data_IF_576287931107
#
_entry.id   IF_576287931107
#
_cell.length_a   1.000
_cell.length_b   1.000
_cell.length_c   1.000
_cell.angle_alpha   90.00
_cell.angle_beta   90.00
_cell.angle_gamma   90.00
#
_symmetry.space_group_name_H-M   'P 1'
#
loop_
_entity.id
_entity.type
_entity.pdbx_description
1 polymer ?
#
# COMPACT_ATOMS: atom_id res chain seq x y z
N UNK A 1 -8.74 -6.67 14.60
CA UNK A 1 -8.36 -5.54 14.16
C UNK A 1 -7.37 -5.10 13.78
N UNK A 2 -6.80 -5.16 13.24
CA UNK A 2 -5.08 -4.62 13.15
C UNK A 2 -4.76 -3.58 13.69
N UNK A 3 -5.26 -2.56 13.88
CA UNK A 3 -5.06 -0.96 14.13
C UNK A 3 -5.33 -1.25 15.76
N UNK A 4 -6.37 -1.95 16.35
CA UNK A 4 -6.34 -1.97 17.91
C UNK A 4 -5.46 -3.13 18.37
N UNK A 5 -4.54 -4.04 17.91
CA UNK A 5 -3.72 -5.11 18.24
C UNK A 5 -2.11 -4.95 18.00
N UNK A 6 -1.83 -4.13 18.85
CA UNK A 6 -0.49 -4.06 18.44
C UNK A 6 0.50 -4.87 18.64
N UNK A 7 -0.07 -6.32 18.70
CA UNK A 7 0.75 -7.46 19.10
C UNK A 7 0.74 -7.92 17.68
N UNK A 8 -1.03 -7.70 16.92
CA UNK A 8 -0.38 -8.49 15.46
C UNK A 8 0.16 -7.71 14.71
N UNK A 9 0.28 -6.37 14.72
CA UNK A 9 0.28 -5.25 13.74
C UNK A 9 1.88 -5.40 13.93
N UNK A 10 2.44 -5.60 14.96
CA UNK A 10 4.27 -5.64 15.19
C UNK A 10 4.56 -7.47 14.25
N UNK A 11 3.65 -8.11 14.49
CA UNK A 11 3.62 -9.49 13.67
C UNK A 11 3.42 -9.56 12.20
N UNK A 12 2.77 -8.33 11.47
CA UNK A 12 2.76 -8.20 9.97
C UNK A 12 3.58 -7.38 10.09
N UNK A 13 4.20 -6.74 10.44
CA UNK A 13 5.28 -5.41 9.99
C UNK A 13 6.53 -6.17 9.81
N UNK A 14 6.45 -7.57 10.81
CA UNK A 14 7.62 -8.51 10.77
C UNK A 14 7.78 -9.33 9.98
N UNK A 15 6.65 -10.03 9.02
CA UNK A 15 6.01 -10.94 8.50
C UNK A 15 6.41 -9.95 6.59
N UNK A 16 6.08 -8.71 7.21
CA UNK A 16 6.30 -7.84 5.97
C UNK A 16 8.16 -7.44 5.39
N UNK A 17 8.74 -7.21 6.51
CA UNK A 17 9.68 -7.35 6.65
C UNK A 17 11.03 -8.49 6.36
N UNK A 18 10.38 -9.86 6.71
CA UNK A 18 11.31 -10.57 6.22
C UNK A 18 10.76 -11.72 5.51
N UNK A 19 9.76 -11.12 5.04
CA UNK A 19 9.11 -12.11 3.28
C UNK A 19 8.73 -11.77 2.33
N UNK A 20 7.85 -10.65 2.95
CA UNK A 20 6.72 -10.05 1.78
C UNK A 20 7.40 -9.18 0.63
N UNK A 21 8.40 -8.24 1.81
CA UNK A 21 9.11 -7.08 0.76
C UNK A 21 9.85 -8.07 0.18
N UNK A 22 10.73 -8.54 0.82
CA UNK A 22 12.13 -8.81 -0.21
C UNK A 22 11.85 -10.37 -1.28
N UNK A 23 10.59 -11.04 -0.34
CA UNK A 23 10.66 -12.20 -1.98
C UNK A 23 9.44 -12.15 -2.63
N UNK A 24 8.27 -11.02 -2.46
CA UNK A 24 7.88 -10.44 -3.45
C UNK A 24 7.43 -9.22 -4.50
N UNK A 25 7.82 -8.45 -3.43
CA UNK A 25 7.62 -7.35 -4.57
C UNK A 25 9.20 -6.77 -4.79
N UNK A 26 10.63 -6.26 -3.60
CA UNK A 26 11.93 -5.95 -4.13
C UNK A 26 12.59 -6.62 -5.37
N UNK A 27 12.82 -7.98 -6.04
CA UNK A 27 12.70 -8.14 -6.92
C UNK A 27 12.26 -7.72 -8.54
N UNK A 28 11.15 -7.39 -8.55
CA UNK A 28 10.47 -6.34 -9.25
C UNK A 28 10.78 -5.05 -9.25
N UNK A 29 10.63 -4.54 -8.14
CA UNK A 29 11.59 -2.92 -7.60
C UNK A 29 13.39 -3.12 -8.35
N UNK A 30 13.84 -4.13 -8.07
CA UNK A 30 15.35 -4.14 -8.83
C UNK A 30 14.99 -4.32 -10.50
N UNK A 31 14.46 -4.65 -10.43
CA UNK A 31 14.44 -5.09 -11.97
C UNK A 31 14.03 -3.46 -13.00
N UNK A 32 13.01 -3.06 -12.32
CA UNK A 32 12.78 -1.65 -13.09
C UNK A 32 13.75 -0.63 -12.02
N UNK A 33 14.65 -0.87 -11.29
CA UNK A 33 15.63 0.01 -10.87
C UNK A 33 16.38 0.02 -12.27
N UNK A 34 17.01 -1.11 -12.49
CA UNK A 34 17.94 -1.60 -13.44
C UNK A 34 18.02 -0.98 -15.11
N UNK A 35 16.60 -1.08 -15.26
CA UNK A 35 16.22 -0.93 -16.69
C UNK A 35 15.68 0.41 -16.71
N UNK A 36 15.73 1.29 -15.68
CA UNK A 36 15.45 2.83 -15.70
C UNK A 36 13.92 3.50 -15.56
N UNK A 37 12.99 2.52 -15.36
CA UNK A 37 12.00 2.71 -15.14
C UNK A 37 11.14 2.66 -13.76
N UNK A 38 11.79 2.68 -12.63
CA UNK A 38 12.11 2.69 -10.93
C UNK A 38 13.05 3.80 -10.51
N UNK A 39 12.23 4.49 -9.73
CA UNK A 39 13.60 5.69 -9.28
C UNK A 39 13.16 5.69 -7.58
N UNK A 40 14.15 4.80 -7.39
CA UNK A 40 14.27 4.83 -5.15
C UNK A 40 15.16 4.13 -5.30
N UNK A 41 15.94 4.53 -3.94
CA UNK A 41 17.30 4.67 -3.62
C UNK A 41 17.43 3.43 -3.41
N UNK A 42 16.12 2.30 -2.76
CA UNK A 42 16.75 1.47 -2.43
C UNK A 42 15.48 0.02 -2.49
N UNK A 43 15.38 -0.89 -2.80
CA UNK A 43 14.50 -1.61 -3.82
C UNK A 43 13.96 -2.49 -2.15
N UNK A 44 14.23 -3.03 -1.30
CA UNK A 44 13.81 -3.86 0.28
C UNK A 44 12.98 -2.40 0.51
N UNK A 45 13.98 -1.17 0.78
CA UNK A 45 12.84 -0.14 2.31
C UNK A 45 11.83 -0.01 0.96
N UNK A 46 11.57 0.38 0.15
CA UNK A 46 10.29 0.96 -0.88
C UNK A 46 9.29 -0.70 -0.78
N UNK A 47 9.38 -1.38 -1.35
CA UNK A 47 8.71 -2.61 -0.93
C UNK A 47 8.03 -2.59 0.52
N UNK A 48 8.85 -2.75 1.65
CA UNK A 48 8.54 -2.59 2.88
C UNK A 48 7.29 -1.48 3.29
N UNK A 49 7.41 -0.26 2.60
CA UNK A 49 6.84 0.89 2.78
C UNK A 49 5.41 0.33 1.95
N UNK A 50 5.30 0.00 0.68
CA UNK A 50 4.34 -0.14 -0.43
C UNK A 50 3.60 -1.16 0.59
N UNK A 51 4.29 -2.40 1.01
CA UNK A 51 3.32 -3.22 1.97
C UNK A 51 2.50 -2.26 2.96
N UNK A 52 3.04 -1.51 3.79
CA UNK A 52 2.72 -1.08 5.07
C UNK A 52 1.79 -0.03 4.36
N UNK A 53 1.90 0.99 3.40
CA UNK A 53 0.81 1.82 2.94
C UNK A 53 -0.29 1.07 2.31
N UNK A 54 -0.57 -0.48 1.66
CA UNK A 54 -1.63 -0.61 0.88
C UNK A 54 -1.90 -1.56 1.65
N UNK A 55 -1.54 -2.57 2.88
CA UNK A 55 -2.06 -3.43 3.75
C UNK A 55 -2.44 -2.75 4.89
N UNK A 56 -2.48 -1.12 5.52
CA UNK A 56 -2.83 -0.93 6.55
C UNK A 56 -3.56 0.97 6.87
N UNK A 57 -2.72 1.32 6.09
CA UNK A 57 -2.97 2.63 5.63
C UNK A 57 -3.96 2.79 4.57
N UNK A 58 -4.06 2.40 3.20
CA UNK A 58 -4.74 2.01 2.15
C UNK A 58 -6.11 1.49 2.89
N UNK A 59 -5.99 0.49 2.99
CA UNK A 59 -6.62 -0.64 3.05
C UNK A 59 -8.13 0.22 3.99
N UNK A 60 -9.82 0.09 3.72
CA UNK A 60 -10.50 0.79 4.21
C UNK A 60 -11.20 -0.56 5.51
N UNK A 61 -10.84 -1.30 5.42
CA UNK A 61 -10.82 -2.49 6.48
C UNK A 61 -10.43 -2.34 8.02
N UNK A 62 -9.24 -1.48 7.70
CA UNK A 62 -8.21 -1.50 8.84
C UNK A 62 -8.79 -1.03 10.22
N UNK A 63 -9.58 0.44 9.40
CA UNK A 63 -10.40 1.31 10.48
C UNK A 63 -11.81 2.12 9.52
N UNK A 64 -12.42 2.36 10.38
CA UNK A 64 -13.76 3.06 9.75
C UNK A 64 -13.11 4.18 8.90
N UNK A 65 -13.67 4.36 7.34
CA UNK A 65 -13.16 5.11 6.52
C UNK A 65 -14.57 5.08 5.51
N UNK A 66 -14.76 6.72 5.26
CA UNK A 66 -15.96 7.15 4.51
C UNK A 66 -15.23 6.93 3.02
N UNK A 67 -16.42 6.93 2.30
CA UNK A 67 -15.54 7.08 0.89
C UNK A 67 -15.00 7.86 0.09
N UNK A 68 -15.12 9.50 0.92
CA UNK A 68 -14.20 10.33 0.62
C UNK A 68 -12.79 10.56 0.83
N UNK A 69 -12.43 10.00 2.26
CA UNK A 69 -11.20 9.70 2.45
C UNK A 69 -10.66 8.85 1.55
N UNK A 70 -11.32 7.88 1.15
CA UNK A 70 -10.75 7.12 0.70
C UNK A 70 -10.48 6.95 -0.93
N UNK A 71 -11.17 8.44 -1.19
CA UNK A 71 -10.68 8.79 -2.33
C UNK A 71 -9.39 9.38 -2.76
N UNK A 72 -9.03 10.24 -1.09
CA UNK A 72 -8.02 10.96 -1.16
C UNK A 72 -6.81 9.94 -0.92
N UNK A 73 -7.16 9.21 -0.25
CA UNK A 73 -5.63 8.40 0.06
C UNK A 73 -5.73 7.85 -1.21
N UNK A 74 -6.40 7.06 -1.82
CA UNK A 74 -6.06 6.41 -3.27
C UNK A 74 -5.54 7.71 -4.35
N UNK A 75 -5.87 8.57 -4.55
CA UNK A 75 -4.79 9.90 -5.16
C UNK A 75 -3.77 10.03 -4.75
N UNK A 76 -3.55 10.01 -3.62
CA UNK A 76 -2.40 10.22 -2.68
C UNK A 76 -1.10 8.74 -3.06
N UNK A 77 -1.71 7.67 -3.02
CA UNK A 77 -1.22 6.39 -2.94
C UNK A 77 -0.49 6.08 -4.39
N UNK A 78 -1.68 6.72 -5.46
CA UNK A 78 -1.49 7.03 -7.16
C UNK A 78 -0.40 7.30 -7.55
N UNK A 79 -0.14 8.95 -6.73
CA UNK A 79 0.81 9.97 -7.19
C UNK A 79 2.17 9.82 -6.49
N UNK A 80 1.88 9.12 -5.37
CA UNK A 80 3.27 8.85 -4.78
C UNK A 80 4.53 7.78 -5.43
N UNK A 81 3.63 6.58 -6.30
CA UNK A 81 3.71 5.49 -6.68
C UNK A 81 4.35 5.62 -8.14
N UNK A 82 3.28 6.68 -8.38
CA UNK A 82 3.67 7.39 -9.86
C UNK A 82 4.85 7.88 -10.17
N UNK A 83 4.77 9.10 -9.39
CA UNK A 83 6.61 9.90 -9.32
C UNK A 83 7.58 8.82 -9.18
N UNK A 84 7.96 7.79 -8.79
CA UNK A 84 8.63 6.30 -8.88
C UNK A 84 8.49 5.62 -9.79
N UNK A 85 7.77 5.43 -10.56
CA UNK A 85 7.65 4.93 -12.20
C UNK A 85 6.94 3.52 -11.62
N UNK A 86 5.95 3.40 -10.44
CA UNK A 86 4.92 2.67 -10.36
C UNK A 86 3.90 2.62 -10.31
N UNK A 87 3.27 2.18 -11.06
CA UNK A 87 1.53 2.42 -11.05
C UNK A 87 1.02 0.85 -10.59
N UNK A 88 0.67 0.91 -9.39
CA UNK A 88 0.52 0.02 -8.62
C UNK A 88 -1.66 -0.18 -8.50
N UNK A 89 -1.50 1.06 -7.98
CA UNK A 89 -3.26 1.39 -8.27
C UNK A 89 -4.12 2.07 -9.27
N UNK A 90 -4.92 1.16 -9.97
CA UNK A 90 -5.40 1.45 -11.23
C UNK A 90 -6.61 1.92 -10.97
N UNK A 91 -7.44 3.03 -11.87
CA UNK A 91 -8.83 4.04 -11.61
C UNK A 91 -9.90 2.80 -10.87
N UNK A 92 -9.64 1.66 -11.70
CA UNK A 92 -10.46 0.65 -11.12
C UNK A 92 -10.71 -0.04 -9.88
N UNK A 93 -9.17 -0.22 -9.49
CA UNK A 93 -8.65 -0.91 -7.96
C UNK A 93 -9.08 0.32 -7.22
N UNK A 94 -8.81 1.41 -7.39
CA UNK A 94 -9.56 2.60 -6.19
C UNK A 94 -11.01 2.80 -6.25
N UNK A 95 -11.49 2.54 -7.43
CA UNK A 95 -12.80 2.88 -6.91
C UNK A 95 -13.41 1.61 -5.87
N UNK A 96 -12.52 0.18 -6.22
CA UNK A 96 -13.33 -1.02 -5.97
C UNK A 96 -12.78 -0.40 -4.36
N UNK A 97 -11.91 0.12 -3.49
CA UNK A 97 -11.16 0.23 -2.61
C UNK A 97 -11.95 1.45 -1.83
N UNK A 98 -13.10 2.25 -2.37
CA UNK A 98 -14.18 3.25 -2.08
C UNK A 98 -15.24 2.34 -2.01
N UNK A 99 -15.75 1.15 -2.93
CA UNK A 99 -17.22 0.06 -2.47
C UNK A 99 -16.60 -0.27 -0.68
N UNK A 100 -15.47 -0.95 -0.72
CA UNK A 100 -15.37 -1.64 0.35
C UNK A 100 -15.39 -0.20 1.69
N UNK A 101 -15.75 0.56 1.52
CA UNK A 101 -15.80 1.25 2.56
C UNK A 101 -17.22 1.13 3.06
N UNK A 102 -17.16 1.26 4.81
CA UNK A 102 -18.77 0.99 5.31
C UNK A 102 -19.98 2.59 4.85
N UNK A 103 -20.76 1.73 4.19
CA UNK A 103 -21.79 3.21 4.28
C UNK A 103 -21.95 4.05 5.31
N UNK A 104 -21.58 5.00 5.68
CA UNK A 104 -22.14 6.00 7.06
C UNK A 104 -23.97 5.53 6.96
N UNK A 105 -23.78 5.19 7.93
CA UNK A 105 -25.88 5.00 8.28
C UNK A 105 -26.00 6.00 8.82
N UNK A 106 -26.62 6.41 8.23
CA UNK A 106 -27.80 7.48 8.78
C UNK A 106 -28.10 7.27 10.06
#
# INVERSE_FOLDING_TARGET
HLCSNPQFLAMELTNIEAHLAPECIAPMIRQGMADGSIHTADANALAEALFVLADIWLSPQTRPTTPAQQRARNLVFQQMTHALGLDLLTDAQAEQLVQLCTPVKG
#
